data_IF_709404262810
#
_entry.id   IF_709404262810
#
_cell.length_a   1.000
_cell.length_b   1.000
_cell.length_c   1.000
_cell.angle_alpha   90.00
_cell.angle_beta   90.00
_cell.angle_gamma   90.00
#
_symmetry.space_group_name_H-M   'P 1'
#
loop_
_entity.id
_entity.type
_entity.pdbx_description
1 polymer ?
#
# COMPACT_ATOMS: atom_id res chain seq x y z
N UNK A 1 16.10 8.32 1.72
CA UNK A 1 15.36 8.33 0.04
C UNK A 1 14.33 8.87 -0.39
N UNK A 2 13.37 8.45 0.52
CA UNK A 2 12.24 9.36 0.24
C UNK A 2 12.12 10.58 0.90
N UNK A 3 12.62 10.60 2.42
CA UNK A 3 12.45 11.72 2.49
C UNK A 3 13.46 12.67 2.77
N UNK A 4 14.56 12.23 1.97
CA UNK A 4 15.36 13.53 0.89
C UNK A 4 14.79 14.07 -0.18
N UNK A 5 14.05 12.66 -0.81
CA UNK A 5 13.29 13.45 -1.90
C UNK A 5 12.22 14.49 -1.64
N UNK A 6 11.60 14.06 -0.43
CA UNK A 6 10.35 14.98 -0.10
C UNK A 6 10.96 16.44 0.28
N UNK A 7 12.20 16.37 0.81
CA UNK A 7 12.68 17.81 1.27
C UNK A 7 13.23 18.30 0.03
N UNK A 8 13.27 17.99 -1.25
CA UNK A 8 13.72 18.74 -2.29
C UNK A 8 12.94 19.08 -3.23
N UNK A 9 11.67 18.15 -2.94
CA UNK A 9 10.42 18.05 -3.76
C UNK A 9 9.15 18.77 -2.52
N UNK A 10 8.90 19.57 -2.28
CA UNK A 10 7.88 19.99 -1.42
C UNK A 10 6.20 19.20 -1.75
N UNK A 11 5.97 19.30 -3.30
CA UNK A 11 5.15 18.71 -3.91
C UNK A 11 4.64 17.16 -3.90
N UNK A 12 5.63 16.51 -3.54
CA UNK A 12 6.16 14.91 -3.46
C UNK A 12 4.84 14.01 -3.04
N UNK A 13 3.96 13.75 -3.51
CA UNK A 13 2.69 12.82 -2.63
C UNK A 13 3.56 11.18 -2.51
N UNK A 14 3.26 10.26 -1.62
CA UNK A 14 3.35 9.13 -1.64
C UNK A 14 2.43 8.47 -1.00
N UNK A 15 2.01 7.22 -1.86
CA UNK A 15 0.80 6.21 -1.79
C UNK A 15 1.67 4.89 -1.29
N UNK A 16 1.14 4.20 -0.42
CA UNK A 16 2.06 3.25 0.14
C UNK A 16 1.48 2.08 0.14
N UNK A 17 1.32 1.08 -0.17
CA UNK A 17 0.57 -0.02 0.05
C UNK A 17 1.34 -1.41 0.26
N UNK A 18 0.49 -1.80 1.62
CA UNK A 18 1.57 -2.51 2.51
C UNK A 18 0.60 -3.68 2.92
N UNK A 19 0.63 -5.18 3.19
CA UNK A 19 -0.20 -5.93 4.42
C UNK A 19 -0.24 -4.99 5.42
N UNK A 20 -1.79 -5.81 6.13
CA UNK A 20 -1.63 -5.25 7.48
C UNK A 20 -0.76 -6.12 8.50
N UNK A 21 -0.34 -7.43 8.21
CA UNK A 21 0.41 -7.67 9.56
C UNK A 21 1.29 -8.71 8.26
N UNK A 22 2.69 -9.70 9.10
CA UNK A 22 3.23 -10.31 8.41
C UNK A 22 2.60 -12.01 7.84
N UNK A 23 2.97 -12.25 7.14
CA UNK A 23 2.32 -13.51 6.67
C UNK A 23 1.99 -14.77 7.79
N UNK A 24 3.32 -14.75 8.08
CA UNK A 24 3.36 -16.44 8.52
C UNK A 24 3.79 -15.39 10.38
N UNK A 25 2.86 -16.80 11.02
CA UNK A 25 2.93 -16.87 12.48
C UNK A 25 3.56 -18.34 13.00
N UNK A 26 4.45 -18.36 13.83
CA UNK A 26 4.62 -19.89 14.24
C UNK A 26 3.84 -21.13 14.26
N UNK A 27 4.52 -22.28 14.54
CA UNK A 27 3.17 -23.54 14.66
C UNK A 27 2.04 -22.91 16.29
N UNK A 28 2.93 -22.38 17.10
CA UNK A 28 2.09 -21.81 18.41
C UNK A 28 1.08 -20.84 18.42
N UNK A 29 0.74 -20.24 16.61
CA UNK A 29 0.22 -19.02 16.68
C UNK A 29 1.00 -17.68 16.75
N UNK A 30 1.85 -17.60 17.04
CA UNK A 30 2.57 -16.62 17.51
C UNK A 30 4.00 -15.66 16.38
N UNK A 31 4.10 -15.02 16.54
CA UNK A 31 5.35 -13.85 15.71
C UNK A 31 6.65 -14.27 15.93
N UNK A 32 7.14 -14.95 15.33
CA UNK A 32 9.17 -15.16 15.45
C UNK A 32 9.82 -13.57 15.82
N UNK A 33 10.47 -14.06 16.55
CA UNK A 33 11.30 -12.69 17.10
C UNK A 33 11.56 -12.10 16.03
N UNK A 34 12.10 -12.46 14.99
CA UNK A 34 12.78 -12.10 13.33
C UNK A 34 11.40 -11.10 12.64
N UNK A 35 10.16 -12.05 13.22
CA UNK A 35 8.85 -11.03 12.26
C UNK A 35 8.56 -10.03 12.94
N UNK A 36 8.66 -10.05 14.69
CA UNK A 36 8.14 -9.12 15.41
C UNK A 36 9.10 -7.98 15.23
N UNK A 37 10.57 -8.19 14.75
CA UNK A 37 11.61 -6.78 14.93
C UNK A 37 11.36 -6.13 13.50
N UNK A 38 11.39 -7.14 12.55
CA UNK A 38 10.92 -6.73 11.33
C UNK A 38 9.89 -5.57 11.05
N UNK A 39 8.42 -5.97 11.51
CA UNK A 39 7.18 -5.60 11.61
C UNK A 39 7.28 -4.23 12.63
N UNK A 40 7.88 -4.08 13.84
CA UNK A 40 8.72 -2.85 14.54
C UNK A 40 9.16 -1.64 13.29
N UNK A 41 10.35 -2.45 12.91
CA UNK A 41 11.06 -1.73 12.14
C UNK A 41 10.14 -1.09 10.92
N UNK A 42 9.20 -1.84 10.33
CA UNK A 42 8.20 -1.08 9.52
C UNK A 42 7.28 -0.13 9.84
N UNK A 43 6.64 -0.51 10.89
CA UNK A 43 6.16 0.42 11.83
C UNK A 43 6.72 1.87 11.85
N UNK A 44 7.97 2.11 12.52
CA UNK A 44 8.95 2.83 12.79
C UNK A 44 9.38 3.67 11.70
N UNK A 45 9.70 3.04 10.42
CA UNK A 45 9.82 4.01 8.76
C UNK A 45 8.74 4.67 8.74
N UNK A 46 7.70 3.89 9.08
CA UNK A 46 6.29 4.75 8.42
C UNK A 46 6.05 5.58 9.73
N UNK A 47 6.16 5.70 10.50
CA UNK A 47 5.97 6.51 11.78
C UNK A 47 7.06 8.11 10.69
N UNK A 48 8.13 7.42 10.83
CA UNK A 48 9.08 8.74 10.40
C UNK A 48 8.21 9.23 8.81
N UNK A 49 7.90 8.31 8.16
CA UNK A 49 7.69 9.21 6.65
C UNK A 49 6.42 9.92 6.83
N UNK A 50 5.85 9.36 7.58
CA UNK A 50 4.53 10.55 8.31
C UNK A 50 4.85 11.37 8.99
N UNK A 51 6.17 11.46 9.73
CA UNK A 51 6.25 12.42 10.53
C UNK A 51 6.90 13.63 9.47
N UNK A 52 7.68 13.12 9.10
CA UNK A 52 8.47 14.16 7.75
C UNK A 52 7.70 14.49 6.46
N UNK A 53 6.39 13.90 6.10
CA UNK A 53 5.47 14.55 4.93
C UNK A 53 4.51 15.00 5.09
N UNK A 54 3.96 14.31 6.66
CA UNK A 54 2.54 14.51 6.81
C UNK A 54 1.40 14.34 5.83
N UNK A 55 0.77 15.24 5.46
CA UNK A 55 -0.57 15.03 4.60
C UNK A 55 -0.15 14.42 3.18
N UNK A 56 1.15 14.79 2.86
CA UNK A 56 1.73 13.87 1.88
C UNK A 56 2.04 12.46 1.72
N UNK A 57 1.70 11.71 2.89
CA UNK A 57 2.22 10.15 2.72
C UNK A 57 0.57 9.95 3.37
N UNK A 58 0.27 8.73 2.60
CA UNK A 58 -0.73 8.11 2.82
C UNK A 58 0.00 6.75 2.60
N UNK A 59 -0.62 5.63 3.80
CA UNK A 59 -0.53 3.96 4.26
C UNK A 59 -1.87 3.36 4.10
N UNK A 60 -2.32 2.54 2.91
CA UNK A 60 -3.00 1.67 2.57
C UNK A 60 -2.96 0.35 2.21
N UNK A 61 -4.12 -0.68 3.12
CA UNK A 61 -4.17 -1.82 2.98
C UNK A 61 -5.61 -2.52 1.64
N UNK A 62 -4.76 -3.55 1.44
CA UNK A 62 -6.02 -4.26 0.49
C UNK A 62 -7.26 -5.30 1.08
N UNK A 63 -8.34 -5.01 0.81
CA UNK A 63 -9.68 -5.52 1.40
C UNK A 63 -10.43 -6.72 0.31
N UNK A 64 -10.31 -7.83 0.55
CA UNK A 64 -11.08 -8.75 -0.25
C UNK A 64 -12.66 -8.43 -0.23
N UNK A 65 -13.61 -8.60 -1.17
CA UNK A 65 -14.88 -8.49 -0.81
C UNK A 65 -15.33 -9.60 -0.33
N UNK A 66 -16.12 -9.87 0.61
CA UNK A 66 -16.93 -11.05 0.80
C UNK A 66 -18.08 -10.88 0.76
N UNK A 67 -18.60 -11.98 0.11
CA UNK A 67 -19.90 -12.43 -0.12
C UNK A 67 -20.85 -13.13 1.02
N UNK A 68 -19.95 -13.65 1.90
CA UNK A 68 -20.74 -14.09 3.16
C UNK A 68 -19.85 -13.82 3.63
N UNK A 69 -20.59 -13.48 5.22
CA UNK A 69 -19.83 -13.20 6.59
C UNK A 69 -19.89 -14.39 7.39
N UNK A 70 -18.62 -15.10 8.20
CA UNK A 70 -18.86 -15.61 9.51
C UNK A 70 -17.67 -14.66 10.17
N UNK A 71 -18.61 -14.87 11.01
CA UNK A 71 -18.15 -13.64 12.45
C UNK A 71 -17.19 -13.81 12.83
N UNK A 72 -16.97 -15.68 12.79
CA UNK A 72 -16.01 -16.07 13.35
C UNK A 72 -14.19 -16.49 12.83
N UNK A 73 -14.28 -15.67 11.47
CA UNK A 73 -12.87 -15.48 10.90
C UNK A 73 -12.02 -15.05 11.75
N UNK A 74 -10.79 -15.32 12.17
CA UNK A 74 -9.69 -14.88 12.51
C UNK A 74 -8.88 -13.67 11.70
N UNK A 75 -9.05 -13.49 10.18
CA UNK A 75 -8.23 -12.76 9.48
C UNK A 75 -9.66 -11.70 9.45
N UNK A 76 -10.76 -11.70 9.56
CA UNK A 76 -11.88 -10.42 9.95
C UNK A 76 -11.68 -9.47 10.74
N UNK A 77 -10.89 -8.52 10.14
CA UNK A 77 -10.79 -6.95 10.59
C UNK A 77 -11.84 -6.57 11.45
N UNK A 78 -12.78 -6.69 11.06
CA UNK A 78 -14.25 -6.29 12.02
C UNK A 78 -14.77 -5.08 10.94
N UNK A 79 -14.10 -5.22 9.81
CA UNK A 79 -15.00 -4.72 8.64
C UNK A 79 -15.85 -5.37 7.56
N UNK A 80 -15.97 -6.71 7.94
CA UNK A 80 -16.71 -7.20 7.05
C UNK A 80 -16.19 -7.78 5.95
N UNK A 81 -14.70 -7.87 6.00
CA UNK A 81 -14.15 -8.26 4.91
C UNK A 81 -12.70 -8.67 5.28
N UNK A 82 -11.78 -9.56 4.40
CA UNK A 82 -10.33 -10.21 4.66
C UNK A 82 -9.56 -9.40 4.34
N UNK A 83 -8.49 -9.01 4.08
CA UNK A 83 -7.29 -8.94 4.39
C UNK A 83 -6.54 -9.52 3.59
N UNK A 84 -6.58 -8.47 2.36
CA UNK A 84 -5.33 -8.74 1.10
C UNK A 84 -3.73 -9.20 1.48
N UNK A 85 -3.19 -10.22 1.70
CA UNK A 85 -1.88 -9.80 1.76
C UNK A 85 -0.69 -9.56 0.59
N UNK A 86 -0.79 -7.95 0.65
CA UNK A 86 0.07 -7.74 -0.68
C UNK A 86 1.83 -8.67 -0.41
N UNK A 87 1.86 -9.30 -1.60
CA UNK A 87 3.21 -9.62 -1.92
C UNK A 87 3.88 -9.23 -2.86
N UNK A 88 3.15 -8.37 -4.00
CA UNK A 88 3.53 -7.83 -5.14
C UNK A 88 4.62 -6.51 -4.22
N UNK A 89 6.05 -6.63 -5.06
CA UNK A 89 7.02 -5.16 -5.18
C UNK A 89 6.86 -4.45 -6.25
N UNK A 90 6.20 -3.12 -6.49
CA UNK A 90 6.15 -1.97 -7.39
C UNK A 90 6.39 -1.19 -7.19
N UNK A 91 7.35 -0.39 -7.93
CA UNK A 91 7.28 1.23 -7.53
C UNK A 91 6.40 1.93 -9.11
N UNK A 92 5.92 2.86 -9.14
CA UNK A 92 5.73 3.99 -10.07
C UNK A 92 5.88 5.06 -10.09
N UNK A 93 6.73 5.92 -10.70
CA UNK A 93 7.29 7.47 -10.40
C UNK A 93 6.53 8.15 -11.14
N UNK A 94 5.94 9.05 -11.04
CA UNK A 94 5.19 10.36 -12.23
C UNK A 94 4.91 9.52 -13.43
N UNK A 95 4.26 8.34 -13.29
CA UNK A 95 4.05 8.08 -14.94
C UNK A 95 4.91 7.95 -15.68
N UNK A 96 6.31 8.36 -15.34
CA UNK A 96 7.81 8.27 -16.21
C UNK A 96 8.22 6.86 -16.32
N UNK A 97 8.16 6.43 -14.55
CA UNK A 97 9.52 5.29 -14.29
C UNK A 97 8.31 4.52 -13.80
N UNK A 98 8.33 2.78 -13.98
CA UNK A 98 7.98 1.69 -12.98
C UNK A 98 9.03 0.65 -13.17
N UNK A 99 8.77 0.04 -12.13
CA UNK A 99 10.13 -0.53 -11.35
C UNK A 99 8.99 -2.42 -10.74
N UNK A 100 8.83 -3.30 -11.07
CA UNK A 100 8.29 -4.72 -10.37
C UNK A 100 9.69 -5.43 -10.45
N UNK A 101 9.90 -6.04 -8.99
CA UNK A 101 10.53 -7.09 -8.83
C UNK A 101 10.62 -7.85 -7.23
N UNK A 102 11.48 -8.74 -6.81
CA UNK A 102 12.11 -9.41 -5.99
C UNK A 102 12.39 -8.50 -4.80
N UNK A 103 12.63 -7.55 -4.85
CA UNK A 103 13.32 -7.17 -3.81
C UNK A 103 12.01 -6.14 -2.73
N UNK A 104 11.93 -6.83 -1.11
CA UNK A 104 11.26 -6.01 -0.27
C UNK A 104 11.87 -4.14 -0.44
N UNK A 105 11.22 -3.29 0.27
CA UNK A 105 11.44 -2.23 0.89
C UNK A 105 11.94 -2.65 2.28
N UNK A 106 13.09 -2.98 2.36
CA UNK A 106 14.18 -3.61 3.50
C UNK A 106 15.21 -3.45 2.93
N UNK A 107 16.15 -3.09 4.60
CA UNK A 107 17.53 -3.94 4.12
C UNK A 107 17.92 -4.67 3.88
N UNK A 108 17.61 -6.18 4.28
CA UNK A 108 18.17 -7.16 3.30
C UNK A 108 17.99 -7.40 1.72
N UNK A 109 16.80 -7.28 1.18
CA UNK A 109 16.94 -7.09 -0.34
C UNK A 109 17.96 -5.43 -0.42
N UNK A 110 18.33 -4.79 -0.22
CA UNK A 110 18.86 -3.54 -0.42
C UNK A 110 20.09 -4.37 -0.66
N UNK A 111 20.82 -5.01 0.69
CA UNK A 111 21.92 -5.15 1.15
C UNK A 111 22.49 -6.51 1.12
N UNK A 112 22.22 -7.64 1.29
CA UNK A 112 22.59 -8.92 1.43
C UNK A 112 21.89 -9.95 0.74
N UNK A 113 20.23 -9.68 0.22
CA UNK A 113 19.92 -10.54 -0.49
C UNK A 113 19.98 -10.79 -2.05
N UNK A 114 19.84 -11.48 -2.88
CA UNK A 114 20.22 -11.63 -4.56
C UNK A 114 18.68 -11.32 -4.82
N UNK A 115 18.19 -10.12 -5.84
CA UNK A 115 17.22 -9.52 -6.05
C UNK A 115 17.26 -9.71 -7.86
N UNK A 116 15.99 -9.58 -8.02
CA UNK A 116 15.45 -9.22 -9.80
C UNK A 116 14.52 -8.10 -9.70
N UNK A 117 14.99 -7.55 -10.43
CA UNK A 117 13.77 -6.38 -10.85
C UNK A 117 13.83 -5.95 -12.73
N UNK A 118 12.50 -5.70 -13.56
CA UNK A 118 12.59 -5.06 -14.57
C UNK A 118 12.03 -3.78 -13.81
N UNK A 119 12.61 -3.15 -14.97
CA UNK A 119 12.77 -1.41 -14.87
C UNK A 119 12.46 -0.41 -16.47
N UNK A 120 11.30 -0.32 -16.31
CA UNK A 120 11.12 0.28 -17.90
C UNK A 120 10.66 2.16 -17.39
N UNK A 121 10.80 2.78 -18.53
CA UNK A 121 10.63 4.07 -18.77
C UNK A 121 9.73 4.80 -19.93
N UNK A 122 9.20 3.74 -19.93
CA UNK A 122 8.46 4.27 -21.43
C UNK A 122 7.31 4.94 -20.74
N UNK A 123 6.69 6.02 -21.13
CA UNK A 123 5.28 6.70 -20.29
C UNK A 123 4.19 6.34 -20.59
N UNK A 124 3.60 6.16 -21.96
CA UNK A 124 2.59 5.35 -22.07
C UNK A 124 2.76 3.98 -21.32
N UNK A 125 3.49 3.01 -21.33
CA UNK A 125 3.24 1.52 -20.82
C UNK A 125 3.92 1.83 -19.09
N UNK A 126 4.14 3.17 -18.64
CA UNK A 126 4.29 3.32 -17.26
C UNK A 126 2.61 3.28 -16.46
N UNK A 127 2.04 4.61 -17.55
CA UNK A 127 0.90 4.88 -17.43
C UNK A 127 -0.68 3.90 -17.37
N UNK A 128 -0.30 3.00 -18.11
CA UNK A 128 -0.75 2.20 -18.62
C UNK A 128 -1.20 0.98 -17.33
N UNK A 129 0.30 1.03 -17.09
CA UNK A 129 0.88 -0.13 -15.90
C UNK A 129 -0.07 0.61 -14.22
N UNK A 130 -0.15 1.65 -14.40
CA UNK A 130 -0.76 2.72 -13.11
C UNK A 130 -1.60 2.38 -13.07
N UNK A 131 -2.58 2.61 -14.24
CA UNK A 131 -3.93 2.65 -14.65
C UNK A 131 -4.99 1.26 -14.05
N UNK A 132 -3.83 0.11 -14.29
CA UNK A 132 -4.81 -1.32 -14.66
C UNK A 132 -4.47 -1.81 -12.98
N UNK A 133 -3.28 -0.73 -12.00
CA UNK A 133 -3.21 -0.96 -10.84
C UNK A 133 -4.40 0.20 -10.42
N UNK A 134 -4.21 0.77 -9.88
CA UNK A 134 -4.97 1.74 -9.73
C UNK A 134 -6.35 1.70 -10.09
N UNK A 135 -7.04 1.20 -11.05
CA UNK A 135 -8.19 1.16 -11.60
C UNK A 135 -8.82 -0.41 -10.85
N UNK A 136 -8.23 -1.16 -10.57
CA UNK A 136 -8.21 -2.23 -9.77
C UNK A 136 -7.98 -2.47 -8.19
N UNK A 137 -7.43 -1.22 -7.62
CA UNK A 137 -7.64 -0.63 -6.61
C UNK A 137 -8.53 0.17 -5.76
N UNK A 138 -8.86 0.86 -6.93
CA UNK A 138 -9.94 2.06 -6.38
C UNK A 138 -11.14 1.77 -7.31
N UNK A 139 -11.38 1.31 -8.38
CA UNK A 139 -12.82 0.85 -9.12
C UNK A 139 -12.95 2.01 -9.87
N UNK A 140 -13.77 2.42 -10.33
CA UNK A 140 -14.81 3.71 -10.67
C UNK A 140 -14.40 5.31 -9.97
N UNK A 141 -13.46 5.03 -8.69
CA UNK A 141 -13.15 5.99 -8.55
C UNK A 141 -11.57 6.99 -9.10
N UNK A 142 -11.04 6.07 -9.94
CA UNK A 142 -9.86 6.77 -11.04
C UNK A 142 -10.66 7.48 -12.18
N UNK A 143 -10.37 8.72 -12.57
CA UNK A 143 -11.01 8.91 -13.43
C UNK A 143 -9.96 8.79 -14.33
N UNK A 144 -10.99 8.63 -15.51
CA UNK A 144 -10.54 8.12 -17.30
C UNK A 144 -9.48 9.18 -17.75
N UNK A 145 -9.12 10.73 -17.20
CA UNK A 145 -8.46 11.67 -17.44
C UNK A 145 -7.54 11.86 -16.60
N UNK A 146 -7.11 10.95 -15.52
CA UNK A 146 -6.18 10.62 -14.18
C UNK A 146 -5.29 11.70 -14.58
N UNK A 147 -4.48 12.28 -14.50
CA UNK A 147 -2.69 13.22 -14.40
C UNK A 147 -2.16 12.93 -13.19
N UNK A 148 -1.05 12.14 -12.90
CA UNK A 148 -0.37 12.71 -11.65
C UNK A 148 0.14 13.78 -11.41
N UNK A 149 0.67 14.54 -12.53
CA UNK A 149 1.10 15.86 -12.43
C UNK A 149 0.22 17.20 -12.32
N UNK A 150 -1.12 16.89 -12.45
CA UNK A 150 -2.23 17.31 -12.34
C UNK A 150 -3.25 17.16 -11.20
N UNK A 151 -3.33 16.49 -10.49
CA UNK A 151 -4.44 15.36 -10.38
C UNK A 151 -3.30 15.00 -8.92
N UNK A 152 -4.00 14.94 -7.11
CA UNK A 152 -3.02 14.44 -6.76
C UNK A 152 -4.33 12.81 -6.33
N UNK A 153 -3.01 11.83 -6.27
CA UNK A 153 -3.21 10.59 -6.62
C UNK A 153 -3.91 9.97 -5.04
N UNK A 154 -3.04 10.86 -4.12
CA UNK A 154 -3.15 10.83 -2.28
C UNK A 154 -4.89 10.76 -2.28
N UNK A 155 -5.07 11.98 -3.05
CA UNK A 155 -6.54 12.64 -2.02
C UNK A 155 -7.36 11.46 -2.73
N UNK A 156 -7.52 10.54 -4.11
CA UNK A 156 -7.99 9.50 -4.42
C UNK A 156 -8.45 8.48 -3.78
N UNK A 157 -7.16 7.76 -3.06
CA UNK A 157 -7.10 7.26 -2.65
C UNK A 157 -7.88 7.03 -1.23
N UNK A 158 -7.29 8.40 -0.29
CA UNK A 158 -7.91 8.85 0.58
C UNK A 158 -9.53 8.61 0.68
N UNK A 159 -10.36 9.26 -0.77
CA UNK A 159 -11.73 8.87 -0.80
C UNK A 159 -11.95 8.03 -1.02
N UNK A 160 -11.42 6.99 -1.40
CA UNK A 160 -11.63 5.66 -1.88
C UNK A 160 -11.73 4.81 -0.32
N UNK A 161 -10.37 4.70 0.10
CA UNK A 161 -10.48 4.39 1.87
C UNK A 161 -11.91 4.80 2.52
N UNK A 162 -11.95 5.83 2.82
CA UNK A 162 -13.12 6.88 3.52
C UNK A 162 -14.42 6.24 2.86
N UNK A 163 -14.58 5.94 1.55
CA UNK A 163 -15.95 5.06 1.09
C UNK A 163 -15.87 3.66 1.16
N UNK A 164 -14.95 2.92 1.18
CA UNK A 164 -14.54 1.42 1.58
C UNK A 164 -14.65 1.32 3.18
N UNK A 165 -14.69 2.77 3.85
CA UNK A 165 -14.56 2.00 5.25
C UNK A 165 -16.44 2.25 5.48
N UNK A 166 -17.24 2.93 5.22
CA UNK A 166 -18.52 2.99 5.47
C UNK A 166 -19.57 2.22 4.66
N UNK A 167 -19.41 2.18 3.25
CA UNK A 167 -20.09 1.51 2.59
C UNK A 167 -20.30 -0.18 3.49
N UNK A 168 -20.93 -0.88 2.71
CA UNK A 168 -21.18 -2.31 2.97
C UNK A 168 -20.56 -3.01 2.14
N UNK A 169 -20.58 -4.16 2.03
CA UNK A 169 -19.10 -4.61 1.16
C UNK A 169 -19.79 -5.05 0.02
N UNK A 170 -20.64 -4.82 -0.23
CA UNK A 170 -21.13 -5.24 -1.82
C UNK A 170 -21.50 -3.60 -2.61
N UNK A 171 -20.90 -2.68 -1.72
CA UNK A 171 -21.12 -1.65 -2.43
C UNK A 171 -19.70 -0.77 -2.31
N UNK A 172 -18.61 -1.87 -2.08
CA UNK A 172 -17.29 -0.97 -2.26
C UNK A 172 -16.71 -0.78 -3.05
N UNK A 173 -16.56 0.50 -3.10
CA UNK A 173 -15.42 0.93 -4.75
C UNK A 173 -13.75 0.27 -5.08
N UNK A 174 -13.91 -0.94 -5.36
CA UNK A 174 -12.80 -1.68 -4.64
C UNK A 174 -12.01 -2.38 -3.83
N UNK A 175 -10.97 -2.21 -3.33
CA UNK A 175 -10.16 -2.96 -2.61
C UNK A 175 -9.41 -1.89 -1.10
N UNK A 176 -9.01 -0.56 -1.84
CA UNK A 176 -8.17 -0.19 -1.07
C UNK A 176 -8.56 0.70 0.17
N UNK A 177 -8.15 0.29 1.56
CA UNK A 177 -8.53 0.82 2.73
C UNK A 177 -7.45 2.09 3.36
N UNK A 178 -7.26 2.50 4.29
CA UNK A 178 -6.03 3.38 4.74
C UNK A 178 -5.75 2.27 5.85
N UNK A 179 -4.70 2.04 6.17
CA UNK A 179 -3.89 1.28 7.12
C UNK A 179 -4.11 1.83 8.43
N UNK A 180 -4.84 1.87 9.23
CA UNK A 180 -4.79 2.32 10.87
C UNK A 180 -3.90 1.25 11.47
N UNK A 181 -2.69 2.26 12.03
CA UNK A 181 -1.60 1.27 12.83
C UNK A 181 -1.85 2.31 14.38
N UNK A 182 -2.05 1.03 15.17
CA UNK A 182 -2.15 1.42 16.67
C UNK A 182 -0.48 2.31 16.67
N UNK A 183 -0.23 3.22 16.74
CA UNK A 183 0.95 3.64 17.13
C UNK A 183 1.52 3.66 18.41
N UNK A 184 0.73 3.33 19.58
CA UNK A 184 1.13 2.99 21.14
C UNK A 184 1.58 1.87 21.88
N UNK A 185 1.50 0.63 20.84
CA UNK A 185 1.72 -0.17 21.19
C UNK A 185 3.39 -0.87 21.13
#
# INVERSE_FOLDING_TARGET
WITDAASRHPDLEVVMLLPIAPERLDPDGEWSSATRHGHWLQLRNIQRLKQELGDRFGVFTLLSRQTEQSSDDPEDIGLGARSVYVHAKAIIVDDEVAMIGSANLNGRSFSLDTETALVWREPDAVRQFRDRLWRHHLAEMLPDDFDPMRDSGLTLWNLASARNRVARTADRPGFAVALEMDWAA
#
